data_IF_826790979143
#
_entry.id   IF_826790979143
#
_cell.length_a   1.000
_cell.length_b   1.000
_cell.length_c   1.000
_cell.angle_alpha   90.00
_cell.angle_beta   90.00
_cell.angle_gamma   90.00
#
_symmetry.space_group_name_H-M   'P 1'
#
loop_
_entity.id
_entity.type
_entity.pdbx_description
1 polymer ?
#
# COMPACT_ATOMS: atom_id res chain seq x y z
N UNK A 1 -7.52 25.79 19.42
CA UNK A 1 -5.88 25.32 19.43
C UNK A 1 -6.26 23.74 18.81
N UNK A 2 -7.26 23.65 17.71
CA UNK A 2 -7.17 22.28 17.47
C UNK A 2 -5.57 21.18 17.03
N UNK A 3 -5.43 20.55 18.10
CA UNK A 3 -4.46 19.78 17.90
C UNK A 3 -4.96 18.68 16.64
N UNK A 4 -4.17 18.90 15.86
CA UNK A 4 -4.16 17.84 14.63
C UNK A 4 -4.06 16.51 15.28
N UNK A 5 -4.83 15.43 15.14
CA UNK A 5 -4.72 14.01 15.61
C UNK A 5 -3.46 13.90 14.42
N UNK A 6 -2.44 13.41 14.47
CA UNK A 6 -1.67 13.05 13.68
C UNK A 6 -1.82 11.60 14.11
N UNK A 7 -2.46 10.68 13.56
CA UNK A 7 -3.07 9.62 13.76
C UNK A 7 -1.39 9.16 12.97
N UNK A 8 -0.39 8.69 14.57
CA UNK A 8 1.03 8.01 14.22
C UNK A 8 0.13 6.54 14.47
N UNK A 9 0.16 6.03 13.12
CA UNK A 9 -0.12 4.78 12.78
C UNK A 9 1.38 4.12 13.57
N UNK A 10 1.36 3.48 14.62
CA UNK A 10 2.28 2.36 14.99
C UNK A 10 2.44 1.49 14.50
N UNK A 11 2.89 1.37 12.96
CA UNK A 11 2.70 0.29 12.12
C UNK A 11 3.81 0.97 10.93
N UNK A 12 4.25 0.02 11.05
CA UNK A 12 5.41 -0.52 9.66
C UNK A 12 4.87 -0.89 8.52
N UNK A 13 5.31 -0.74 7.13
CA UNK A 13 5.09 -1.00 5.78
C UNK A 13 5.68 -1.30 5.04
N UNK A 14 5.43 -2.37 4.80
CA UNK A 14 6.68 -2.93 3.00
C UNK A 14 5.44 -3.15 2.34
N UNK A 15 6.26 -2.43 0.91
CA UNK A 15 5.46 -3.16 -0.11
C UNK A 15 5.82 -4.48 -1.02
N UNK A 16 5.80 -5.06 -1.51
CA UNK A 16 6.52 -5.57 -2.52
C UNK A 16 5.34 -5.99 -3.82
N UNK A 17 6.16 -5.90 -4.92
CA UNK A 17 5.75 -6.06 -6.27
C UNK A 17 6.66 -6.97 -7.09
N UNK A 18 6.13 -7.83 -8.22
CA UNK A 18 6.88 -8.42 -8.93
C UNK A 18 5.98 -9.03 -10.34
N UNK A 19 6.89 -9.98 -11.25
CA UNK A 19 6.42 -10.63 -12.21
C UNK A 19 5.27 -11.75 -12.19
N UNK A 20 4.61 -11.63 -10.71
CA UNK A 20 3.26 -12.88 -11.01
C UNK A 20 2.52 -11.66 -10.96
N UNK A 21 2.43 -10.31 -11.30
CA UNK A 21 1.06 -9.51 -11.34
C UNK A 21 0.79 -9.03 -9.76
N UNK A 22 1.25 -9.16 -8.60
CA UNK A 22 0.86 -8.99 -7.89
C UNK A 22 1.56 -8.02 -6.63
N UNK A 23 0.41 -7.21 -5.85
CA UNK A 23 1.35 -6.20 -4.65
C UNK A 23 1.11 -6.82 -3.55
N UNK A 24 2.05 -7.21 -2.74
CA UNK A 24 1.39 -7.17 -1.51
C UNK A 24 2.34 -6.58 -0.17
N UNK A 25 1.01 -5.97 0.33
CA UNK A 25 1.53 -4.98 1.79
C UNK A 25 1.79 -6.09 2.64
N UNK A 26 3.13 -5.96 3.69
CA UNK A 26 3.51 -6.47 4.73
C UNK A 26 3.23 -5.21 5.59
N UNK A 27 2.72 -5.58 6.84
CA UNK A 27 1.94 -4.88 7.58
C UNK A 27 2.93 -5.45 9.15
N UNK A 28 3.43 -4.21 10.11
CA UNK A 28 3.58 -5.20 11.57
C UNK A 28 3.46 -3.85 12.23
N UNK A 29 2.17 -4.33 13.27
CA UNK A 29 2.07 -3.55 14.09
C UNK A 29 3.06 -3.02 15.30
N UNK A 30 3.64 -2.36 15.65
CA UNK A 30 4.46 -2.42 17.19
C UNK A 30 4.11 -2.32 18.51
N UNK A 31 2.75 -1.84 18.66
CA UNK A 31 1.87 -2.23 20.17
C UNK A 31 1.50 -3.54 20.07
N UNK A 32 1.16 -4.27 18.94
CA UNK A 32 0.52 -6.04 18.91
C UNK A 32 1.73 -6.49 19.65
N UNK A 33 1.05 -7.56 20.76
CA UNK A 33 1.86 -8.21 21.54
C UNK A 33 2.36 -9.53 20.38
N UNK A 34 2.10 -9.36 19.56
CA UNK A 34 2.18 -10.36 18.49
C UNK A 34 3.45 -10.44 17.86
N UNK A 35 3.77 -9.19 17.62
CA UNK A 35 5.23 -9.07 16.92
C UNK A 35 5.66 -9.44 15.65
N UNK A 36 4.55 -9.99 14.62
CA UNK A 36 4.41 -10.75 13.35
C UNK A 36 4.27 -9.59 12.41
N UNK A 37 4.81 -10.31 11.06
CA UNK A 37 4.48 -9.48 10.21
C UNK A 37 3.09 -10.13 9.26
N UNK A 38 2.03 -9.18 8.99
CA UNK A 38 1.06 -9.78 8.74
C UNK A 38 0.58 -9.45 7.36
N UNK A 39 0.58 -10.49 6.34
CA UNK A 39 0.66 -10.40 4.64
C UNK A 39 -0.72 -9.53 4.11
N UNK A 40 -0.92 -8.87 3.45
CA UNK A 40 -2.20 -8.52 2.72
C UNK A 40 -1.67 -8.33 0.89
N UNK A 41 -2.80 -8.82 0.61
CA UNK A 41 -2.99 -8.56 -1.17
C UNK A 41 -3.53 -7.42 -1.07
N UNK A 42 -2.81 -6.53 -2.21
CA UNK A 42 -3.44 -5.20 -2.15
C UNK A 42 -4.87 -4.90 -3.07
N UNK A 43 -5.02 -5.80 -3.72
CA UNK A 43 -6.42 -6.16 -4.35
C UNK A 43 -7.01 -7.39 -4.47
N UNK A 44 -7.91 -7.81 -4.77
CA UNK A 44 -8.60 -9.37 -5.31
C UNK A 44 -7.72 -9.64 -6.57
N UNK A 45 -7.16 -10.73 -6.91
CA UNK A 45 -7.13 -11.25 -8.13
C UNK A 45 -5.91 -10.67 -8.33
N UNK A 46 -5.25 -10.28 -9.35
CA UNK A 46 -3.62 -9.81 -9.95
C UNK A 46 -4.01 -8.68 -11.25
N UNK A 47 -3.35 -8.21 -11.18
CA UNK A 47 -2.60 -6.64 -11.92
C UNK A 47 -2.93 -7.53 -13.38
N UNK A 48 -3.25 -6.82 -14.26
CA UNK A 48 -3.26 -6.71 -15.80
C UNK A 48 -2.28 -7.29 -16.26
N UNK A 49 -0.97 -6.56 -15.60
CA UNK A 49 0.50 -6.96 -15.95
C UNK A 49 1.49 -6.87 -15.23
N UNK A 50 3.04 -7.19 -15.34
CA UNK A 50 3.63 -7.15 -14.08
C UNK A 50 3.40 -5.81 -13.57
N UNK A 51 4.45 -5.85 -12.15
CA UNK A 51 4.56 -4.74 -11.77
C UNK A 51 6.04 -4.43 -11.34
N UNK A 52 6.39 -3.18 -11.29
CA UNK A 52 7.63 -2.91 -11.81
C UNK A 52 8.34 -2.32 -10.43
N UNK A 53 7.24 -1.32 -9.31
CA UNK A 53 8.03 -0.33 -8.95
C UNK A 53 6.73 0.03 -7.89
N UNK A 54 6.67 0.16 -6.99
CA UNK A 54 5.79 0.16 -5.74
C UNK A 54 7.15 1.69 -5.11
N UNK A 55 6.11 2.67 -4.92
CA UNK A 55 6.89 3.77 -4.00
C UNK A 55 5.70 4.51 -3.14
N UNK A 56 6.07 4.46 -1.47
CA UNK A 56 5.71 5.21 -0.90
C UNK A 56 5.34 7.10 -0.83
N UNK A 57 4.63 7.70 -0.84
CA UNK A 57 4.59 9.23 -0.02
C UNK A 57 5.42 9.66 0.89
N UNK A 58 5.54 10.61 0.94
CA UNK A 58 6.66 10.75 2.28
C UNK A 58 6.02 10.67 3.28
N UNK A 59 4.31 10.90 3.42
CA UNK A 59 3.65 11.25 4.32
C UNK A 59 3.05 9.86 5.11
N UNK A 60 2.99 8.89 3.85
CA UNK A 60 3.39 7.22 3.97
C UNK A 60 1.97 7.11 3.76
N UNK A 61 0.64 7.59 3.44
CA UNK A 61 -0.55 7.60 3.47
C UNK A 61 -1.02 6.92 2.14
N UNK A 62 -0.24 7.35 0.95
CA UNK A 62 -0.32 6.62 -0.24
C UNK A 62 0.69 6.21 -1.11
N UNK A 63 0.56 4.58 -1.71
CA UNK A 63 1.16 3.91 -2.31
C UNK A 63 1.10 4.24 -3.89
N UNK A 64 2.15 4.26 -4.48
CA UNK A 64 2.08 4.18 -6.03
C UNK A 64 2.35 2.99 -6.77
N UNK A 65 1.95 2.60 -7.55
CA UNK A 65 2.44 1.49 -8.28
C UNK A 65 2.74 1.70 -9.72
N UNK A 66 3.67 1.03 -10.54
CA UNK A 66 4.16 1.43 -12.03
C UNK A 66 3.91 -0.20 -12.31
N UNK A 67 3.27 -0.54 -13.27
CA UNK A 67 3.49 -1.89 -14.46
C UNK A 67 3.69 -1.83 -15.94
N UNK A 68 3.87 -2.95 -16.10
CA UNK A 68 3.98 -3.26 -17.49
C UNK A 68 2.85 -2.51 -18.90
N UNK A 69 1.82 -1.85 -18.36
CA UNK A 69 0.76 -1.41 -18.91
C UNK A 69 0.52 0.00 -19.11
N UNK A 70 1.79 0.54 -18.70
CA UNK A 70 2.41 2.36 -18.87
C UNK A 70 1.19 2.66 -18.06
N UNK A 71 0.64 2.20 -16.81
CA UNK A 71 -0.28 2.88 -15.92
C UNK A 71 0.42 2.73 -14.44
N UNK A 72 -0.14 3.92 -13.79
CA UNK A 72 0.50 4.37 -12.72
C UNK A 72 -1.07 4.21 -11.94
N UNK A 73 -0.54 3.48 -10.61
CA UNK A 73 -1.99 3.22 -10.20
C UNK A 73 -1.95 3.59 -8.38
N UNK A 74 -2.56 4.46 -7.59
CA UNK A 74 -2.34 4.90 -6.61
C UNK A 74 -3.21 4.15 -5.77
N UNK A 75 -3.00 3.77 -4.65
CA UNK A 75 -3.35 3.13 -3.53
C UNK A 75 -3.22 3.20 -2.32
N UNK A 76 -4.78 3.76 -1.22
CA UNK A 76 -4.60 3.98 0.63
C UNK A 76 -5.60 3.15 1.04
N UNK A 77 -4.48 3.15 1.99
CA UNK A 77 -5.31 2.29 3.02
C UNK A 77 -6.50 2.96 4.19
N UNK A 78 -7.64 2.69 3.61
CA UNK A 78 -8.90 3.19 4.78
C UNK A 78 -8.88 2.92 6.34
N UNK A 79 -10.24 3.72 6.58
CA UNK A 79 -9.90 3.54 8.18
C UNK A 79 -10.18 1.90 8.63
N UNK A 80 -10.82 1.49 7.95
CA UNK A 80 -10.89 -0.76 8.55
C UNK A 80 -9.86 -1.30 7.72
N UNK A 81 -9.15 -0.55 7.64
CA UNK A 81 -7.69 -1.26 7.03
C UNK A 81 -7.38 -1.96 5.89
N UNK A 82 -8.96 -1.63 4.56
CA UNK A 82 -8.43 -1.94 3.63
C UNK A 82 -7.82 -1.32 2.40
N UNK A 83 -7.46 -1.80 1.62
CA UNK A 83 -6.98 -0.86 0.92
C UNK A 83 -7.93 -0.66 -0.99
N UNK A 84 -7.78 0.64 -1.07
CA UNK A 84 -8.77 1.11 -2.18
C UNK A 84 -7.62 2.09 -2.81
N UNK A 85 -8.22 2.32 -4.24
CA UNK A 85 -7.62 3.04 -5.51
C UNK A 85 -8.01 4.21 -5.00
N UNK A 86 -6.89 5.08 -5.18
CA UNK A 86 -6.94 6.44 -4.85
C UNK A 86 -6.72 7.18 -6.36
N UNK A 87 -7.21 6.91 -7.10
CA UNK A 87 -6.54 6.99 -8.71
C UNK A 87 -5.62 6.34 -9.50
N UNK A 88 -5.72 7.02 -11.00
CA UNK A 88 -4.58 6.32 -11.93
C UNK A 88 -4.12 7.68 -12.53
N UNK A 89 -3.00 7.15 -12.97
CA UNK A 89 -2.39 8.44 -13.84
C UNK A 89 -1.77 7.51 -15.08
N UNK A 90 -1.93 7.88 -16.44
CA UNK A 90 -1.77 7.50 -17.59
C UNK A 90 -0.79 8.37 -17.95
N UNK A 91 0.47 7.70 -18.73
CA UNK A 91 0.66 9.07 -19.94
C UNK A 91 0.05 8.99 -21.07
#
# INVERSE_FOLDING_TARGET
MLLGHQVVLNKSYIATVGQDSQCVIWTKDQESKENEWKQTFLKEGKFDDVLWRASWSLSGDVLALSGGDNRITLWRENLQGKWESAGEINE
#
